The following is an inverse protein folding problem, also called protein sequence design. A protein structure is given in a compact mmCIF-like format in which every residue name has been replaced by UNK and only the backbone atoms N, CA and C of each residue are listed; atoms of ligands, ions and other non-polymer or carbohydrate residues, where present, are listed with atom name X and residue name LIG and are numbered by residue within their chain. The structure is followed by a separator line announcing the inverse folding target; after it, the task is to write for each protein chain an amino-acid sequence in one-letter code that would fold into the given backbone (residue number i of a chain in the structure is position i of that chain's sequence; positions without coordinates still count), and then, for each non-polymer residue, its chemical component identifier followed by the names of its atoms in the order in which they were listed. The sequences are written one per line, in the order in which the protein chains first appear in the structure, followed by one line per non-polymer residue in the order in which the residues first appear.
data_IF_507726987420
#
_entry.id   IF_507726987420
#
_cell.length_a   1.000
_cell.length_b   1.000
_cell.length_c   1.000
_cell.angle_alpha   90.00
_cell.angle_beta   90.00
_cell.angle_gamma   90.00
#
_symmetry.space_group_name_H-M   'P 1'
#
loop_
_entity.id
_entity.type
_entity.pdbx_description
1 polymer ?
#
# COMPACT_ATOMS: atom_id res chain seq x y z
N UNK A 1 -19.92 -12.66 -17.57
CA UNK A 1 -18.99 -11.32 -18.21
C UNK A 1 -18.30 -11.36 -16.89
N UNK A 2 -16.43 -11.58 -16.61
CA UNK A 2 -16.16 -11.50 -15.37
C UNK A 2 -16.28 -9.95 -14.71
N UNK A 3 -16.67 -10.28 -13.64
CA UNK A 3 -17.11 -9.23 -12.61
C UNK A 3 -15.68 -8.46 -12.18
N UNK A 4 -15.49 -7.39 -12.55
CA UNK A 4 -14.52 -6.50 -11.85
C UNK A 4 -14.50 -6.27 -10.66
N UNK A 5 -13.22 -6.81 -9.75
CA UNK A 5 -13.33 -6.58 -8.24
C UNK A 5 -13.23 -5.03 -7.82
N UNK A 6 -14.08 -5.01 -6.86
CA UNK A 6 -14.17 -3.26 -6.53
C UNK A 6 -13.23 -3.07 -5.94
N UNK A 7 -12.39 -2.32 -6.59
CA UNK A 7 -10.67 -1.47 -5.92
C UNK A 7 -11.31 -1.42 -3.75
N UNK A 8 -9.79 -1.20 -3.39
CA UNK A 8 -10.19 -0.96 -1.75
C UNK A 8 -9.55 0.18 -1.94
N UNK A 9 -9.69 1.28 -0.57
CA UNK A 9 -9.02 3.09 -0.56
C UNK A 9 -7.83 2.77 -0.79
N UNK A 10 -6.72 1.34 -0.26
CA UNK A 10 -5.33 1.40 -1.00
C UNK A 10 -5.11 1.53 -2.12
N UNK A 11 -5.98 0.82 -2.73
CA UNK A 11 -5.81 0.82 -4.86
C UNK A 11 -6.44 2.23 -4.93
N UNK A 12 -6.90 2.67 -4.83
CA UNK A 12 -7.96 4.20 -4.85
C UNK A 12 -6.55 5.29 -4.62
N UNK A 13 -5.83 4.84 -3.05
CA UNK A 13 -4.93 6.13 -3.07
C UNK A 13 -3.66 6.06 -3.88
N UNK A 14 -3.79 4.45 -4.03
CA UNK A 14 -2.29 3.96 -5.03
C UNK A 14 -2.70 4.66 -6.35
N UNK A 15 -3.70 4.83 -7.11
CA UNK A 15 -3.44 5.31 -8.34
C UNK A 15 -3.83 7.15 -8.46
N UNK A 16 -4.33 7.48 -7.31
CA UNK A 16 -4.13 9.14 -7.05
C UNK A 16 -2.79 9.64 -6.84
N UNK A 17 -1.70 8.77 -6.14
CA UNK A 17 -0.38 8.82 -6.40
C UNK A 17 0.34 8.89 -7.40
N UNK A 18 0.00 7.70 -8.50
CA UNK A 18 0.32 7.78 -9.62
C UNK A 18 -0.09 8.68 -10.59
N UNK A 19 -1.36 9.08 -10.28
CA UNK A 19 -1.95 10.47 -11.60
C UNK A 19 -0.85 11.65 -10.92
N UNK A 20 -0.66 12.00 -9.48
CA UNK A 20 0.24 13.11 -9.27
C UNK A 20 1.25 13.07 -9.66
N UNK A 21 2.32 11.55 -9.80
CA UNK A 21 3.63 11.62 -10.55
C UNK A 21 3.06 11.87 -11.72
N UNK A 22 2.50 12.22 -12.75
CA UNK A 22 1.93 12.30 -14.02
C UNK A 22 2.22 10.70 -14.93
N UNK A 23 2.28 9.49 -13.96
CA UNK A 23 1.90 8.22 -14.74
C UNK A 23 0.73 8.03 -14.99
N UNK A 24 0.19 7.72 -15.88
CA UNK A 24 -1.38 7.57 -16.03
C UNK A 24 -1.38 6.43 -17.40
N UNK A 25 -0.36 5.94 -17.15
CA UNK A 25 -0.69 4.36 -18.28
C UNK A 25 -0.40 3.36 -17.15
N UNK A 26 -1.58 2.55 -16.66
CA UNK A 26 -1.08 1.31 -15.98
C UNK A 26 -2.69 0.46 -15.97
N UNK A 27 -2.18 -0.44 -15.93
CA UNK A 27 -3.13 -1.41 -15.99
C UNK A 27 -3.64 -2.27 -14.62
N UNK A 28 -4.85 -2.35 -14.38
CA UNK A 28 -5.44 -2.97 -13.21
C UNK A 28 -5.70 -4.53 -13.25
N UNK A 29 -4.93 -5.18 -12.35
CA UNK A 29 -5.20 -6.65 -12.17
C UNK A 29 -4.60 -7.67 -13.90
N UNK A 30 -3.99 -6.74 -14.65
CA UNK A 30 -4.05 -7.27 -15.82
C UNK A 30 -3.37 -8.96 -15.81
N UNK A 31 -3.93 -8.90 -17.15
CA UNK A 31 -3.64 -10.84 -17.91
C UNK A 31 -2.34 -11.01 -18.37
N UNK A 32 -0.97 -11.36 -17.93
CA UNK A 32 0.01 -10.92 -18.44
C UNK A 32 0.26 -12.68 -18.89
N UNK A 33 0.96 -12.71 -20.57
CA UNK A 33 0.49 -14.23 -21.21
C UNK A 33 1.73 -14.87 -20.37
N UNK A 34 1.40 -16.40 -20.68
CA UNK A 34 1.98 -17.61 -19.94
C UNK A 34 2.19 -17.36 -17.92
N UNK A 35 1.45 -16.41 -17.36
CA UNK A 35 1.49 -15.82 -15.98
C UNK A 35 0.30 -16.54 -15.90
N UNK A 36 0.31 -17.32 -14.48
CA UNK A 36 -1.31 -17.83 -14.43
C UNK A 36 -1.65 -16.71 -13.30
N UNK A 37 -0.75 -16.19 -12.65
CA UNK A 37 -1.65 -14.93 -11.42
C UNK A 37 -1.30 -13.86 -11.81
N UNK A 38 -2.39 -12.84 -11.46
CA UNK A 38 -2.34 -11.73 -12.02
C UNK A 38 -1.52 -10.59 -11.21
N UNK A 39 -1.08 -9.66 -11.68
CA UNK A 39 -0.69 -8.46 -10.50
C UNK A 39 -1.53 -7.71 -10.28
N UNK A 40 -1.33 -6.69 -8.80
CA UNK A 40 -2.34 -5.98 -8.64
C UNK A 40 -2.15 -4.52 -9.88
N UNK A 41 -1.05 -4.29 -10.17
CA UNK A 41 -1.12 -3.34 -11.14
C UNK A 41 0.28 -3.90 -11.80
N UNK A 42 0.23 -3.43 -13.23
CA UNK A 42 1.35 -3.07 -14.55
C UNK A 42 1.67 -1.64 -14.66
N UNK A 43 2.59 -1.42 -14.69
CA UNK A 43 2.89 0.40 -15.48
C UNK A 43 4.09 0.21 -16.18
N UNK A 44 4.46 1.11 -16.82
CA UNK A 44 5.43 1.58 -17.62
C UNK A 44 6.21 2.84 -17.34
N UNK A 45 6.85 2.50 -16.75
CA UNK A 45 8.10 3.58 -16.64
C UNK A 45 9.55 3.56 -16.81
N UNK A 46 9.81 4.79 -17.52
CA UNK A 46 11.42 4.63 -18.49
C UNK A 46 11.23 3.45 -19.50
N UNK A 47 10.53 3.00 -20.01
CA UNK A 47 9.66 2.23 -20.57
C UNK A 47 10.51 0.47 -20.23
N UNK A 48 10.32 0.26 -18.96
CA UNK A 48 10.69 -0.71 -18.07
C UNK A 48 9.06 -1.23 -17.74
N UNK A 49 8.59 -2.68 -17.57
CA UNK A 49 7.53 -2.78 -17.13
C UNK A 49 7.73 -3.27 -15.42
N UNK A 50 7.02 -2.85 -14.30
CA UNK A 50 6.86 -2.46 -13.19
C UNK A 50 5.18 -3.29 -12.47
N UNK A 51 5.47 -4.16 -11.81
CA UNK A 51 4.50 -5.10 -11.24
C UNK A 51 4.46 -4.44 -10.02
N UNK A 52 3.17 -4.18 -9.27
CA UNK A 52 2.83 -4.10 -8.23
C UNK A 52 2.15 -4.62 -7.69
N UNK A 53 2.15 -4.85 -6.01
CA UNK A 53 0.99 -5.29 -5.48
C UNK A 53 0.66 -4.40 -4.41
N UNK A 54 -0.68 -3.44 -4.46
CA UNK A 54 -0.70 -2.92 -2.99
C UNK A 54 -1.68 -3.36 -2.00
N UNK A 55 -1.09 -3.30 -0.62
CA UNK A 55 -1.90 -3.93 0.64
C UNK A 55 -2.10 -2.59 1.49
N UNK A 56 -2.94 -3.03 1.85
CA UNK A 56 -3.88 -1.94 3.03
C UNK A 56 -2.69 -1.93 4.34
N UNK A 57 -2.29 -0.86 4.92
CA UNK A 57 -1.53 -1.26 6.33
C UNK A 57 -2.36 -0.81 7.31
N UNK A 58 -2.40 -1.19 8.72
CA UNK A 58 -3.20 -0.32 10.01
C UNK A 58 -2.60 -0.77 10.85
N UNK A 59 -1.87 0.22 11.20
CA UNK A 59 -1.23 0.53 12.62
C UNK A 59 -1.60 -0.22 13.94
N UNK A 60 -2.86 -0.42 14.24
CA UNK A 60 -3.94 -1.32 15.13
C UNK A 60 -3.43 -2.80 15.48
N UNK A 61 -2.20 -3.06 14.13
CA UNK A 61 -2.31 -4.69 14.20
C UNK A 61 -0.77 -4.78 14.62
N UNK A 62 0.06 -3.71 15.19
CA UNK A 62 1.06 -4.13 16.05
C UNK A 62 1.07 -4.52 16.89
N UNK A 63 1.31 -5.55 17.65
CA UNK A 63 1.35 -6.09 18.84
C UNK A 63 2.51 -5.59 19.28
N UNK A 64 2.74 -4.54 20.36
CA UNK A 64 3.46 -4.29 21.29
C UNK A 64 3.57 -5.40 22.50
N UNK A 65 4.51 -6.67 22.27
CA UNK A 65 4.93 -7.11 23.54
C UNK A 65 5.22 -6.63 24.44
N UNK A 66 4.64 -6.32 25.79
CA UNK A 66 5.80 -5.21 27.23
C UNK A 66 6.52 -6.59 27.50
N UNK A 67 7.44 -6.09 28.35
CA UNK A 67 8.45 -6.74 29.05
C UNK A 67 10.06 -5.88 28.39
N UNK A 68 10.53 -6.46 28.91
CA UNK A 68 12.45 -6.00 29.55
C UNK A 68 13.03 -6.02 27.79
N UNK A 69 12.24 -7.01 27.28
CA UNK A 69 12.62 -6.95 26.13
C UNK A 69 11.76 -6.45 24.77
N UNK A 70 11.13 -5.72 24.95
CA UNK A 70 10.11 -4.93 24.12
C UNK A 70 10.71 -5.10 22.72
N UNK A 71 10.18 -5.72 22.13
CA UNK A 71 10.44 -5.64 20.41
C UNK A 71 9.52 -5.23 20.02
N UNK A 72 9.08 -4.02 19.46
CA UNK A 72 7.48 -4.19 18.36
C UNK A 72 8.31 -4.65 16.74
N UNK A 73 7.43 -6.56 16.96
CA UNK A 73 7.64 -7.02 15.54
C UNK A 73 6.45 -6.69 15.26
N UNK A 74 6.63 -6.34 13.76
CA UNK A 74 5.99 -5.98 12.86
C UNK A 74 5.13 -7.56 12.23
N UNK A 75 4.51 -8.79 12.78
CA UNK A 75 4.21 -9.82 12.27
C UNK A 75 3.22 -9.51 10.82
N UNK A 76 2.38 -8.88 11.05
CA UNK A 76 1.50 -8.60 9.84
C UNK A 76 2.22 -8.02 8.99
N UNK A 77 3.55 -6.71 9.01
CA UNK A 77 4.05 -6.66 7.61
C UNK A 77 4.75 -7.93 7.47
N UNK A 78 5.72 -8.89 8.07
CA UNK A 78 6.81 -9.28 7.17
C UNK A 78 5.42 -10.51 6.30
N UNK A 79 4.27 -11.50 7.24
CA UNK A 79 3.51 -12.00 6.37
C UNK A 79 2.88 -10.77 5.22
N UNK A 80 2.61 -10.18 5.29
CA UNK A 80 2.16 -9.07 3.78
C UNK A 80 3.34 -8.83 2.74
N UNK A 81 4.37 -9.14 3.31
CA UNK A 81 5.69 -9.45 2.45
C UNK A 81 5.96 -10.47 1.74
N UNK A 82 6.01 -11.59 2.77
CA UNK A 82 5.99 -12.72 2.02
C UNK A 82 4.89 -13.01 1.18
N UNK A 83 3.69 -13.19 1.52
CA UNK A 83 2.89 -13.30 0.16
C UNK A 83 2.81 -12.34 -0.76
N UNK A 84 3.21 -11.25 -0.64
CA UNK A 84 3.45 -10.70 -1.79
C UNK A 84 4.64 -11.10 -2.47
N UNK A 85 5.18 -11.73 -2.00
CA UNK A 85 7.06 -12.76 -2.34
C UNK A 85 5.99 -13.74 -3.31
N UNK A 86 5.79 -14.51 -2.34
CA UNK A 86 5.03 -15.79 -3.45
C UNK A 86 4.19 -15.00 -4.65
N UNK A 87 3.43 -14.38 -4.69
CA UNK A 87 2.92 -13.89 -5.84
C UNK A 87 3.73 -13.29 -7.19
N UNK A 88 4.56 -13.01 -6.40
CA UNK A 88 6.06 -12.30 -7.27
C UNK A 88 6.99 -13.53 -7.99
N UNK A 89 7.45 -14.69 -7.38
CA UNK A 89 7.34 -15.80 -8.23
C UNK A 89 7.09 -16.08 -9.84
N UNK A 90 6.38 -15.98 -9.91
CA UNK A 90 6.22 -15.63 -11.63
C UNK A 90 6.00 -14.80 -12.47
N UNK A 91 6.47 -13.31 -11.78
CA UNK A 91 7.04 -12.37 -12.53
C UNK A 91 8.61 -12.01 -12.44
N UNK A 92 9.35 -13.06 -12.22
CA UNK A 92 11.05 -12.68 -12.43
C UNK A 92 11.36 -11.53 -13.11
N UNK A 93 10.96 -11.74 -14.25
CA UNK A 93 11.21 -11.01 -15.34
C UNK A 93 10.79 -9.49 -15.29
N UNK A 94 10.13 -9.38 -14.17
CA UNK A 94 9.64 -7.83 -14.11
C UNK A 94 10.31 -6.92 -13.09
N UNK A 95 10.47 -6.14 -12.37
CA UNK A 95 10.53 -5.12 -11.39
C UNK A 95 9.13 -5.19 -10.70
N UNK A 96 9.25 -5.54 -9.50
CA UNK A 96 8.59 -6.48 -8.51
C UNK A 96 8.73 -5.49 -7.40
N UNK A 97 7.19 -4.63 -6.92
CA UNK A 97 7.36 -3.95 -5.78
C UNK A 97 5.93 -3.99 -5.18
N UNK A 98 6.04 -3.80 -3.62
CA UNK A 98 5.08 -3.55 -2.82
C UNK A 98 5.05 -2.87 -2.32
N UNK A 99 3.82 -2.22 -2.76
CA UNK A 99 3.35 -0.59 -1.78
C UNK A 99 2.36 -1.30 -1.01
N UNK A 100 2.45 -0.22 0.28
CA UNK A 100 1.97 -0.58 1.51
C UNK A 100 1.72 1.32 1.52
N UNK A 101 0.47 1.38 1.81
CA UNK A 101 -0.46 2.67 2.09
C UNK A 101 -1.22 2.61 3.45
N UNK A 102 -1.10 3.75 4.13
CA UNK A 102 -1.92 3.81 5.45
C UNK A 102 -2.48 4.69 5.09
N UNK A 103 -3.89 4.52 5.87
CA UNK A 103 -5.24 5.21 5.61
C UNK A 103 -5.42 5.62 7.38
N UNK A 104 -4.87 6.81 7.58
CA UNK A 104 -5.07 7.91 8.74
C UNK A 104 -6.65 7.40 9.54
N UNK A 105 -6.92 6.94 10.11
CA UNK A 105 -8.04 6.82 11.01
C UNK A 105 -7.93 8.61 11.56
N UNK A 106 -7.91 9.88 11.02
CA UNK A 106 -7.75 11.11 11.58
C UNK A 106 -8.14 10.82 13.14
N UNK A 107 -7.08 11.36 14.17
CA UNK A 107 -7.14 11.77 15.20
C UNK A 107 -6.15 13.23 15.09
N UNK A 108 -6.78 13.82 13.99
CA UNK A 108 -6.32 15.71 14.73
C UNK A 108 -7.20 16.08 15.33
N UNK A 109 -7.94 16.42 16.75
CA UNK A 109 -8.12 17.12 17.25
C UNK A 109 -7.13 18.60 17.96
N UNK A 110 -6.91 19.44 16.93
CA UNK A 110 -6.18 20.63 17.46
C UNK A 110 -7.18 21.25 18.71
N UNK A 111 -6.51 20.83 19.92
CA UNK A 111 -6.77 21.72 21.21
C UNK A 111 -6.06 22.73 21.04
N UNK A 112 -7.45 24.15 20.19
CA UNK A 112 -7.01 25.43 20.36
C UNK A 112 -6.67 25.67 22.05
N UNK A 113 -5.98 26.00 22.29
CA UNK A 113 -4.89 26.65 23.36
C UNK A 113 -5.69 28.19 23.42
N UNK A 114 -6.30 28.58 24.09
CA UNK A 114 -7.30 29.33 24.51
C UNK A 114 -6.27 30.45 25.57
N UNK A 115 -5.73 31.38 24.81
CA UNK A 115 -4.79 32.25 25.93
C UNK A 115 -5.75 33.18 26.19
N UNK A 116 -5.56 33.00 27.75
CA UNK A 116 -6.82 34.70 28.17
C UNK A 116 -6.08 35.90 28.61
N UNK A 117 -4.80 35.78 27.91
CA UNK A 117 -3.92 36.98 28.32
C UNK A 117 -3.57 38.14 27.23
N UNK A 118 -4.77 38.43 26.33
CA UNK A 118 -4.58 39.50 25.67
C UNK A 118 -6.16 40.94 25.80
N UNK A 119 -6.45 40.95 27.23
CA UNK A 119 -6.58 41.84 27.65
C UNK A 119 -6.02 42.73 29.18
N UNK A 120 -4.96 43.54 29.00
CA UNK A 120 -4.69 44.79 30.11
C UNK A 120 -3.95 45.59 29.46
#
# INVERSE_FOLDING_TARGET
MPVKKQKNESEVLFEEYLRSQGINDWEYEPQIAGKKKRPGYLLHFGGIPHVFEVREFREDTIQVQEGPMAYESYPPIRQKIDNAREKFREFKDFCCEKALTTTELGHGQEEAADDPRAKN
#
